data_IF_003409952117
#
_entry.id   IF_003409952117
#
_cell.length_a   1.000
_cell.length_b   1.000
_cell.length_c   1.000
_cell.angle_alpha   90.00
_cell.angle_beta   90.00
_cell.angle_gamma   90.00
#
_symmetry.space_group_name_H-M   'P 1'
#
loop_
_entity.id
_entity.type
_entity.pdbx_description
1 polymer ?
#
# COMPACT_ATOMS: atom_id res chain seq x y z
N UNK A 1 4.16 6.63 6.67
CA UNK A 1 3.59 5.22 6.19
C UNK A 1 2.76 4.15 7.10
N UNK A 2 4.01 3.69 8.26
CA UNK A 2 3.70 2.57 9.29
C UNK A 2 2.52 3.45 10.49
N UNK A 3 2.77 5.01 10.34
CA UNK A 3 1.55 6.03 11.17
C UNK A 3 0.33 5.95 10.19
N UNK A 4 0.08 6.21 9.17
CA UNK A 4 -1.37 5.76 8.35
C UNK A 4 -1.69 4.66 8.19
N UNK A 5 -0.67 3.28 8.20
CA UNK A 5 -1.10 1.87 8.58
C UNK A 5 -1.68 1.70 9.43
N UNK A 6 -1.52 2.35 10.66
CA UNK A 6 -2.22 2.13 11.95
C UNK A 6 -3.54 2.92 12.25
N UNK A 7 -3.46 3.63 11.12
CA UNK A 7 -5.47 4.60 10.62
C UNK A 7 -6.11 3.43 9.99
N UNK A 8 -5.35 2.25 9.30
CA UNK A 8 -6.57 1.41 8.45
C UNK A 8 -7.38 0.81 9.26
N UNK A 9 -6.50 -0.36 9.95
CA UNK A 9 -7.34 -1.09 10.74
C UNK A 9 -8.70 -0.67 11.41
N UNK A 10 -8.68 1.18 12.29
CA UNK A 10 -9.79 1.64 12.64
C UNK A 10 -10.59 2.16 11.26
N UNK A 11 -10.54 2.47 10.57
CA UNK A 11 -11.10 3.09 9.44
C UNK A 11 -11.91 1.70 9.43
N UNK A 12 -11.74 0.68 8.50
CA UNK A 12 -12.14 -0.27 8.33
C UNK A 12 -12.70 -1.09 9.22
N UNK A 13 -12.69 -1.12 10.68
CA UNK A 13 -13.34 -1.24 11.73
C UNK A 13 -14.85 -0.63 11.70
N UNK A 14 -14.81 0.73 11.69
CA UNK A 14 -15.88 1.61 11.46
C UNK A 14 -16.93 1.40 10.55
N UNK A 15 -16.26 1.68 9.35
CA UNK A 15 -17.39 0.71 7.75
C UNK A 15 -17.46 -1.01 8.22
N UNK A 16 -16.76 -0.93 8.88
CA UNK A 16 -17.45 -2.94 8.91
C UNK A 16 -18.92 -2.86 9.53
N UNK A 17 -19.31 -1.57 10.20
CA UNK A 17 -20.74 -1.84 10.18
C UNK A 17 -21.83 -1.85 8.85
N UNK A 18 -21.62 -1.49 7.88
CA UNK A 18 -21.74 -1.19 6.95
C UNK A 18 -21.68 -2.09 5.90
N UNK A 19 -21.02 -3.52 6.03
CA UNK A 19 -20.47 -4.11 5.08
C UNK A 19 -21.99 -5.45 5.31
N UNK A 20 -22.67 -5.40 4.35
CA UNK A 20 -23.86 -6.66 4.96
C UNK A 20 -23.11 -8.42 5.93
N UNK A 21 -24.15 -8.33 6.51
CA UNK A 21 -23.50 -9.69 7.33
C UNK A 21 -23.05 -10.79 6.73
N UNK A 22 -23.26 -11.53 5.77
CA UNK A 22 -22.99 -12.38 5.25
C UNK A 22 -21.44 -11.74 4.93
N UNK A 23 -21.27 -10.71 4.22
CA UNK A 23 -19.57 -10.25 3.90
C UNK A 23 -18.71 -10.39 5.12
N UNK A 24 -18.94 -10.02 6.06
CA UNK A 24 -18.46 -9.23 7.27
C UNK A 24 -17.28 -9.88 7.45
N UNK A 25 -17.67 -11.56 7.55
CA UNK A 25 -16.42 -12.41 8.31
C UNK A 25 -14.99 -12.18 6.32
N UNK A 26 -15.75 -12.42 5.25
CA UNK A 26 -14.73 -11.98 4.48
C UNK A 26 -13.52 -10.84 4.30
N UNK A 27 -14.21 -9.89 4.19
CA UNK A 27 -14.01 -8.15 5.01
C UNK A 27 -13.28 -7.90 5.81
N UNK A 28 -13.45 -9.23 7.34
CA UNK A 28 -12.02 -9.05 8.36
C UNK A 28 -11.10 -9.76 7.49
N UNK A 29 -11.28 -10.50 7.38
CA UNK A 29 -9.63 -11.36 6.75
C UNK A 29 -9.15 -10.62 5.32
N UNK A 30 -9.63 -10.08 4.66
CA UNK A 30 -9.19 -9.45 4.13
C UNK A 30 -8.59 -8.20 4.35
N UNK A 31 -9.34 -7.52 5.71
CA UNK A 31 -8.71 -6.18 5.62
C UNK A 31 -7.22 -6.59 6.49
N UNK A 32 -7.45 -8.01 7.48
CA UNK A 32 -6.03 -8.58 8.26
C UNK A 32 -5.01 -9.23 6.87
N UNK A 33 -5.43 -9.58 5.94
CA UNK A 33 -4.46 -9.39 4.80
C UNK A 33 -3.75 -8.43 4.17
N UNK A 34 -4.64 -7.24 4.02
CA UNK A 34 -4.13 -6.28 3.73
C UNK A 34 -3.29 -5.54 4.82
N UNK A 35 -3.65 -5.65 5.95
CA UNK A 35 -2.59 -5.36 7.03
C UNK A 35 -1.11 -6.12 7.44
N UNK A 36 -1.14 -7.89 6.65
CA UNK A 36 -0.14 -8.24 6.75
C UNK A 36 1.04 -7.72 5.35
N UNK A 37 -0.30 -7.32 4.40
CA UNK A 37 0.85 -7.56 2.94
C UNK A 37 1.77 -5.89 3.18
N UNK A 38 0.87 -4.70 3.98
CA UNK A 38 1.20 -3.47 3.97
C UNK A 38 2.98 -3.58 4.85
N UNK A 39 2.83 -4.70 5.64
CA UNK A 39 4.23 -4.54 6.70
C UNK A 39 5.11 -5.62 5.74
N UNK A 40 4.62 -6.48 5.39
CA UNK A 40 5.63 -6.85 4.13
C UNK A 40 6.62 -6.16 3.28
N UNK A 41 5.00 -5.28 2.80
CA UNK A 41 5.60 -4.18 1.27
C UNK A 41 7.04 -3.29 2.57
N UNK A 42 6.53 -2.96 3.95
CA UNK A 42 7.21 -1.95 4.02
C UNK A 42 8.88 -2.68 4.77
N UNK A 43 8.63 -4.15 4.91
CA UNK A 43 9.84 -4.73 5.71
C UNK A 43 10.70 -4.79 4.13
N UNK A 44 9.64 -4.73 3.09
CA UNK A 44 10.44 -5.38 1.71
C UNK A 44 11.29 -4.23 1.27
N UNK A 45 10.82 -2.85 1.30
CA UNK A 45 11.39 -1.64 1.01
C UNK A 45 12.29 -1.50 1.73
N UNK A 46 12.27 -1.51 2.73
CA UNK A 46 13.95 -1.61 3.64
C UNK A 46 14.63 -2.59 3.09
N UNK A 47 14.30 -3.93 2.66
CA UNK A 47 15.13 -5.03 2.57
C UNK A 47 16.03 -4.36 0.59
N UNK A 48 15.15 -3.50 0.26
CA UNK A 48 15.51 -3.11 -1.17
C UNK A 48 16.54 -2.67 -0.82
N UNK A 49 16.88 -1.43 -0.32
CA UNK A 49 17.41 -0.05 0.37
C UNK A 49 18.49 -0.86 1.10
N UNK A 50 18.86 -1.80 1.79
CA UNK A 50 20.08 -2.44 2.53
C UNK A 50 20.88 -2.83 1.68
N UNK A 51 20.03 -4.09 0.90
CA UNK A 51 20.88 -4.50 0.02
C UNK A 51 21.18 -4.15 -1.10
N UNK A 52 21.83 -3.88 -1.67
CA UNK A 52 22.61 -3.52 -3.34
C UNK A 52 22.71 -4.69 -4.06
N UNK A 53 22.03 -4.13 -5.75
CA UNK A 53 22.22 -4.99 -6.88
C UNK A 53 23.63 -5.23 -7.15
N UNK A 54 24.37 -4.59 -6.60
CA UNK A 54 26.33 -4.84 -6.71
C UNK A 54 26.65 -5.88 -5.42
N UNK A 55 25.92 -5.75 -4.17
CA UNK A 55 26.71 -7.06 -3.55
C UNK A 55 26.07 -8.22 -3.44
N UNK A 56 24.72 -8.33 -3.63
CA UNK A 56 24.14 -9.62 -4.11
C UNK A 56 23.16 -9.57 -5.22
N UNK A 57 23.12 -9.69 -6.21
CA UNK A 57 22.23 -8.94 -7.18
C UNK A 57 20.72 -10.76 -6.96
N UNK A 58 21.16 -12.20 -6.61
CA UNK A 58 20.08 -12.80 -6.26
C UNK A 58 19.47 -12.21 -5.04
N UNK A 59 19.43 -11.85 -4.34
CA UNK A 59 18.96 -11.63 -2.53
C UNK A 59 18.66 -10.39 -3.14
N UNK A 60 18.88 -9.44 -3.69
CA UNK A 60 17.84 -7.98 -4.01
C UNK A 60 16.71 -8.58 -4.70
N UNK A 61 16.89 -9.44 -6.49
CA UNK A 61 16.02 -9.74 -7.28
C UNK A 61 14.87 -10.50 -6.46
N UNK A 62 15.03 -10.97 -5.39
CA UNK A 62 13.86 -11.70 -4.69
C UNK A 62 13.14 -11.09 -3.67
N UNK A 63 14.51 -9.59 -2.93
CA UNK A 63 13.67 -8.75 -1.88
C UNK A 63 13.04 -8.13 -2.73
N UNK A 64 13.22 -7.45 -3.87
CA UNK A 64 12.28 -6.58 -5.19
C UNK A 64 11.47 -7.41 -5.62
N UNK A 65 11.12 -8.90 -6.07
CA UNK A 65 9.98 -9.03 -6.53
C UNK A 65 8.76 -9.44 -5.23
N UNK A 66 8.98 -9.64 -3.48
CA UNK A 66 8.70 -9.73 -2.10
C UNK A 66 7.60 -8.23 -2.37
N UNK A 67 8.37 -7.12 -2.61
CA UNK A 67 7.63 -6.33 -2.55
C UNK A 67 7.15 -5.62 -3.82
N UNK A 68 7.48 -5.95 -4.77
CA UNK A 68 6.16 -5.69 -5.98
C UNK A 68 5.26 -6.64 -6.05
N UNK A 69 5.09 -8.14 -5.30
CA UNK A 69 3.77 -8.93 -5.31
C UNK A 69 3.19 -8.27 -4.06
N UNK A 70 3.67 -8.02 -2.74
CA UNK A 70 3.37 -7.06 -1.32
C UNK A 70 2.12 -6.16 -1.55
N UNK A 71 3.16 -5.17 -2.56
CA UNK A 71 2.43 -3.71 -2.96
C UNK A 71 1.42 -3.60 -4.05
N UNK A 72 1.60 -4.95 -4.66
CA UNK A 72 -0.06 -4.73 -5.96
C UNK A 72 -1.17 -5.73 -4.90
N UNK A 73 -0.53 -6.67 -3.98
CA UNK A 73 -1.80 -7.67 -3.62
C UNK A 73 -2.57 -6.41 -2.31
N UNK A 74 -1.59 -5.45 -1.61
CA UNK A 74 -2.19 -4.61 -0.53
C UNK A 74 -3.26 -3.26 -1.53
N UNK A 75 -2.83 -3.04 -2.91
CA UNK A 75 -3.38 -1.94 -3.38
C UNK A 75 -4.42 -2.20 -3.74
N UNK A 76 -4.93 -3.83 -4.47
CA UNK A 76 -6.25 -4.81 -4.19
C UNK A 76 -6.74 -4.73 -3.62
N UNK A 77 -5.94 -5.17 -2.06
CA UNK A 77 -6.70 -5.74 -0.91
C UNK A 77 -7.91 -4.30 -0.47
N UNK A 78 -7.12 -3.35 -0.56
CA UNK A 78 -7.25 -2.22 0.08
C UNK A 78 -8.51 -1.93 -1.22
N UNK A 79 -8.43 -1.75 -2.32
CA UNK A 79 -9.51 -1.18 -3.50
C UNK A 79 -10.73 -2.25 -3.42
N UNK A 80 -10.67 -3.25 -3.22
CA UNK A 80 -11.74 -4.16 -2.97
C UNK A 80 -12.16 -3.52 -1.66
N UNK A 81 -11.57 -3.80 -0.50
CA UNK A 81 -12.29 -3.34 0.31
C UNK A 81 -12.94 -2.24 0.66
N UNK A 82 -12.98 -0.99 -0.20
CA UNK A 82 -13.38 -0.01 -0.03
C UNK A 82 -14.40 -0.25 -0.95
N UNK A 83 -14.21 -1.13 -2.38
CA UNK A 83 -15.39 -1.51 -2.90
C UNK A 83 -16.93 -2.03 -2.23
N UNK A 84 -16.41 -3.34 -1.18
CA UNK A 84 -17.23 -4.17 -0.11
C UNK A 84 -18.22 -2.71 0.55
N UNK A 85 -17.22 -1.57 0.56
CA UNK A 85 -17.61 -0.65 1.66
C UNK A 85 -18.59 0.67 1.09
N UNK A 86 -19.07 0.30 -0.11
CA UNK A 86 -19.45 1.72 -1.54
C UNK A 86 -20.70 1.67 -0.95
N UNK A 87 -21.61 2.92 -0.43
CA UNK A 87 -22.95 2.67 -0.43
C UNK A 87 -23.32 3.70 -1.72
N UNK A 88 -24.43 3.94 -1.57
CA UNK A 88 -25.37 4.21 -2.82
C UNK A 88 -24.69 6.01 -2.63
N UNK A 89 -24.74 6.65 -0.99
CA UNK A 89 -24.36 7.85 -0.63
C UNK A 89 -23.23 8.62 -0.64
N UNK A 90 -22.66 7.55 -1.33
CA UNK A 90 -20.86 7.91 -1.20
C UNK A 90 -20.54 9.33 -1.72
N UNK A 91 -19.76 10.30 -1.24
CA UNK A 91 -19.85 11.87 -1.40
C UNK A 91 -18.63 11.99 -2.37
N UNK A 92 -18.83 12.78 -3.55
CA UNK A 92 -17.93 13.45 -4.22
C UNK A 92 -16.64 12.90 -4.33
N UNK A 93 -16.13 12.86 -3.34
CA UNK A 93 -14.78 13.13 -2.88
C UNK A 93 -14.17 11.61 -2.34
N UNK A 94 -15.26 11.12 -1.90
CA UNK A 94 -14.93 9.50 -2.29
C UNK A 94 -15.11 8.69 -3.57
N UNK A 95 -15.76 9.16 -4.24
CA UNK A 95 -15.87 8.46 -5.20
C UNK A 95 -14.41 9.07 -6.80
N UNK A 96 -14.58 10.18 -6.23
CA UNK A 96 -13.26 10.96 -7.01
C UNK A 96 -11.87 9.91 -6.52
N UNK A 97 -11.70 9.72 -4.76
CA UNK A 97 -10.63 8.75 -4.41
C UNK A 97 -10.62 7.28 -4.91
N UNK A 98 -11.69 7.10 -4.78
CA UNK A 98 -12.30 5.33 -5.38
C UNK A 98 -11.27 5.16 -6.68
N UNK A 99 -11.66 6.19 -7.67
CA UNK A 99 -10.93 6.39 -9.37
C UNK A 99 -9.74 6.75 -9.13
N UNK A 100 -9.21 7.38 -8.50
CA UNK A 100 -7.96 7.87 -8.07
C UNK A 100 -6.66 6.06 -7.55
N UNK A 101 -7.28 5.58 -6.92
CA UNK A 101 -6.86 4.29 -6.45
C UNK A 101 -6.87 3.14 -7.28
N UNK A 102 -7.83 3.03 -7.94
CA UNK A 102 -8.52 2.05 -9.25
C UNK A 102 -7.21 2.37 -10.37
N UNK A 103 -7.09 4.00 -10.68
CA UNK A 103 -6.17 4.10 -12.11
C UNK A 103 -4.76 3.87 -11.48
N UNK A 104 -4.51 4.13 -10.28
CA UNK A 104 -3.45 4.44 -9.12
C UNK A 104 -2.21 2.55 -9.48
N UNK A 105 -4.02 1.80 -9.35
CA UNK A 105 -3.48 0.31 -9.49
C UNK A 105 -3.18 -0.62 -10.31
N UNK A 106 -4.39 0.06 -11.19
CA UNK A 106 -4.09 0.37 -13.13
C UNK A 106 -2.50 0.60 -13.67
N UNK A 107 -2.35 1.37 -13.06
CA UNK A 107 -0.93 2.26 -13.39
C UNK A 107 0.42 1.42 -13.25
N UNK A 108 0.08 1.28 -11.77
CA UNK A 108 1.70 0.19 -11.29
C UNK A 108 0.83 -1.43 -11.80
N UNK A 109 -0.34 -1.92 -12.31
CA UNK A 109 -0.01 -3.30 -12.78
C UNK A 109 0.47 -3.58 -14.79
N UNK A 110 0.14 -2.10 -15.01
CA UNK A 110 1.18 -1.87 -16.67
C UNK A 110 1.83 -1.08 -16.20
N UNK A 111 2.64 -0.48 -15.50
CA UNK A 111 4.52 -0.39 -15.18
C UNK A 111 5.26 -1.82 -14.87
N UNK A 112 4.41 -2.64 -13.80
CA UNK A 112 4.91 -4.34 -13.48
C UNK A 112 4.84 -4.49 -14.64
N UNK A 113 4.01 -4.95 -15.86
CA UNK A 113 4.35 -5.39 -17.10
C UNK A 113 5.11 -5.28 -17.90
N UNK A 114 5.46 -3.61 -18.36
CA UNK A 114 6.55 -2.93 -18.51
C UNK A 114 7.86 -3.15 -18.24
N UNK A 115 8.09 -3.37 -16.86
CA UNK A 115 8.88 -4.35 -16.24
C UNK A 115 9.43 -5.64 -16.18
N UNK A 116 8.66 -6.90 -16.43
CA UNK A 116 8.83 -7.87 -16.57
C UNK A 116 9.36 -7.94 -18.02
N UNK A 117 8.57 -6.90 -19.16
CA UNK A 117 9.05 -6.95 -20.50
C UNK A 117 10.53 -6.48 -20.59
N UNK A 118 10.62 -5.47 -20.12
CA UNK A 118 12.01 -4.84 -20.68
C UNK A 118 12.92 -5.91 -19.72
N UNK A 119 12.67 -6.34 -18.42
CA UNK A 119 14.03 -7.04 -17.86
C UNK A 119 13.76 -8.55 -18.76
N UNK A 120 12.99 -9.00 -19.50
CA UNK A 120 13.31 -10.23 -20.16
C UNK A 120 13.73 -10.03 -21.34
N UNK A 121 13.47 -8.39 -22.05
CA UNK A 121 14.27 -8.15 -23.23
C UNK A 121 15.69 -7.87 -23.21
N UNK A 122 16.52 -7.38 -22.05
CA UNK A 122 17.34 -6.87 -21.44
C UNK A 122 18.06 -8.29 -20.96
N UNK A 123 17.52 -9.19 -20.43
CA UNK A 123 18.83 -10.67 -20.30
C UNK A 123 18.53 -11.74 -21.31
N UNK A 124 17.82 -11.24 -22.85
CA UNK A 124 17.99 -12.17 -23.70
C UNK A 124 18.23 -11.75 -24.92
N UNK A 125 18.08 -10.45 -25.30
CA UNK A 125 18.56 -9.60 -26.44
C UNK A 125 19.31 -8.70 -26.71
N UNK A 126 20.23 -8.50 -25.35
CA UNK A 126 21.11 -7.58 -25.22
C UNK A 126 20.76 -6.13 -25.47
N UNK A 127 19.69 -5.65 -25.85
CA UNK A 127 19.14 -4.41 -26.53
C UNK A 127 19.67 -2.88 -25.55
N UNK A 128 20.68 -1.78 -26.21
CA UNK A 128 21.08 -1.37 -25.58
C UNK A 128 19.67 -0.33 -25.25
N UNK A 129 19.95 0.34 -24.16
CA UNK A 129 18.88 0.99 -23.10
C UNK A 129 17.09 0.12 -22.56
N UNK A 130 17.81 -0.81 -22.46
CA UNK A 130 16.51 -1.76 -22.23
C UNK A 130 16.31 -1.93 -20.89
N UNK A 131 17.89 -1.41 -19.93
CA UNK A 131 17.83 -1.43 -18.82
C UNK A 131 17.34 0.28 -18.05
N UNK A 132 17.47 1.38 -18.83
CA UNK A 132 16.93 2.56 -18.73
C UNK A 132 15.16 2.55 -18.56
N UNK A 133 14.79 1.70 -19.59
CA UNK A 133 13.21 1.55 -19.56
C UNK A 133 12.45 1.03 -18.49
N UNK A 134 13.97 -0.14 -18.08
CA UNK A 134 13.46 -0.99 -16.72
C UNK A 134 13.40 -0.17 -15.44
N UNK A 135 14.22 0.84 -15.58
CA UNK A 135 14.51 1.88 -14.17
C UNK A 135 13.60 2.65 -14.05
N UNK A 136 12.86 3.18 -15.29
CA UNK A 136 11.60 4.35 -15.69
C UNK A 136 10.28 3.26 -15.15
N UNK A 137 9.93 2.14 -15.30
CA UNK A 137 9.27 1.35 -14.95
C UNK A 137 9.08 1.18 -13.47
N UNK A 138 10.44 1.07 -13.10
CA UNK A 138 10.29 1.11 -11.39
C UNK A 138 9.63 2.38 -10.60
N UNK A 139 10.52 3.51 -11.05
CA UNK A 139 10.42 4.88 -10.77
C UNK A 139 8.66 5.18 -10.45
N UNK A 140 7.97 4.89 -11.74
CA UNK A 140 6.66 4.87 -12.11
C UNK A 140 6.02 3.83 -10.95
N UNK A 141 6.22 2.60 -10.41
CA UNK A 141 6.05 1.53 -9.21
C UNK A 141 5.89 2.59 -8.21
N UNK A 142 7.01 2.79 -7.71
CA UNK A 142 7.94 4.04 -6.37
C UNK A 142 6.67 4.70 -6.34
N UNK A 143 6.22 5.52 -7.67
CA UNK A 143 5.65 7.16 -7.21
C UNK A 143 4.18 6.40 -7.22
N UNK A 144 3.69 5.64 -8.15
CA UNK A 144 2.04 4.81 -7.85
C UNK A 144 2.06 4.58 -6.64
N UNK A 145 2.34 3.71 -5.67
CA UNK A 145 2.94 3.09 -4.37
C UNK A 145 3.18 4.47 -3.31
N UNK A 146 3.46 5.40 -3.52
CA UNK A 146 3.94 6.24 -2.27
C UNK A 146 2.04 7.44 -2.84
N UNK A 147 2.34 7.38 -4.06
CA UNK A 147 0.57 8.22 -4.36
C UNK A 147 -0.77 7.38 -3.32
N UNK A 148 -0.47 6.51 -3.71
CA UNK A 148 -1.60 5.13 -3.25
C UNK A 148 -1.52 5.25 -1.71
N UNK A 149 -0.48 5.33 -1.07
CA UNK A 149 -0.58 5.66 0.11
C UNK A 149 -1.02 7.28 0.67
N UNK A 150 -0.89 8.36 -0.18
CA UNK A 150 -1.24 9.60 0.09
C UNK A 150 -2.67 10.01 -0.20
N UNK A 151 -2.93 8.70 -0.74
CA UNK A 151 -4.80 8.78 -1.29
C UNK A 151 -5.63 8.78 0.29
N UNK A 152 -5.22 8.18 0.99
CA UNK A 152 -6.02 7.87 2.56
C UNK A 152 -5.71 8.97 3.19
N UNK A 153 -5.07 10.11 3.13
CA UNK A 153 -5.27 11.76 3.66
C UNK A 153 -6.58 11.93 2.85
N UNK A 154 -6.90 11.69 1.98
CA UNK A 154 -8.30 12.36 1.23
C UNK A 154 -9.96 11.49 1.43
N UNK A 155 -9.11 10.03 1.93
CA UNK A 155 -10.41 9.27 2.33
C UNK A 155 -10.61 9.74 3.85
N UNK A 156 -10.29 10.30 4.90
CA UNK A 156 -10.12 10.93 6.37
C UNK A 156 -10.06 12.34 6.27
N UNK A 157 -10.95 13.32 6.01
CA UNK A 157 -10.41 14.70 6.01
C UNK A 157 -10.62 15.10 7.39
N UNK A 158 -11.20 14.56 7.80
CA UNK A 158 -12.20 15.04 9.26
C UNK A 158 -11.69 14.26 10.41
N UNK A 159 -10.60 13.52 10.39
CA UNK A 159 -9.92 12.63 11.65
C UNK A 159 -8.69 13.24 12.22
N UNK A 160 -8.88 13.81 13.76
CA UNK A 160 -7.55 14.38 14.30
C UNK A 160 -7.03 13.49 15.17
N UNK A 161 -5.72 13.31 15.13
CA UNK A 161 -5.05 12.56 14.96
C UNK A 161 -4.66 13.59 16.62
N UNK A 162 -5.20 12.96 17.98
CA UNK A 162 -4.43 13.69 19.21
C UNK A 162 -3.39 12.61 19.54
N UNK A 163 -2.53 13.79 19.76
CA UNK A 163 -1.37 12.64 20.51
C UNK A 163 -1.50 13.32 22.04
N UNK A 164 -1.57 11.95 22.67
CA UNK A 164 -1.30 12.35 23.95
C UNK A 164 -0.01 11.85 24.76
N UNK A 165 0.14 12.84 25.64
CA UNK A 165 1.48 12.99 26.58
C UNK A 165 0.98 11.88 27.61
N UNK A 166 2.35 10.70 28.05
CA UNK A 166 1.66 10.39 29.08
C UNK A 166 1.50 11.02 30.40
N UNK A 167 0.44 11.61 31.16
CA UNK A 167 0.32 11.63 32.27
C UNK A 167 0.92 10.77 33.30
N UNK A 168 2.38 11.42 33.48
CA UNK A 168 2.90 10.71 34.99
C UNK A 168 2.16 11.09 35.69
N UNK A 169 1.27 10.02 36.82
CA UNK A 169 0.86 10.46 37.79
C UNK A 169 1.77 10.47 39.06
N UNK A 170 1.80 11.94 39.15
CA UNK A 170 2.53 12.62 39.90
C UNK A 170 1.99 12.15 41.28
N UNK A 171 2.16 11.20 42.16
CA UNK A 171 1.75 11.04 43.03
C UNK A 171 1.62 11.88 44.17
N UNK A 172 0.82 12.22 44.55
CA UNK A 172 0.28 13.25 45.34
C UNK A 172 0.44 12.65 46.79
N UNK A 173 1.80 12.76 46.96
CA UNK A 173 1.81 11.95 49.09
C UNK A 173 0.88 13.27 49.56
N UNK A 174 -0.44 13.33 50.09
CA UNK A 174 -0.69 14.36 50.92
C UNK A 174 0.09 13.74 52.22
N UNK A 175 0.43 14.64 52.98
CA UNK A 175 0.96 14.47 54.33
C UNK A 175 0.60 15.55 55.28
#
# INVERSE_FOLDING_TARGET
RLLLASLYPRYFARRAALVAPARRALFSRLTRATYALHLAEALSLVGVTYVSNRENYPVHEKIFIVFMVSSLLYMLGTCLAVHMCAHKDDTELERKSRRLKLSLLVLTLAASAGMLFFFYKHRIHCVELAFSWFSICEYVICLCNMAFHLTLVYDIPNEELLVGLPVTACSRKDQ
#
